data_IF_709267374856
#
_entry.id   IF_709267374856
#
_cell.length_a   1.000
_cell.length_b   1.000
_cell.length_c   1.000
_cell.angle_alpha   90.00
_cell.angle_beta   90.00
_cell.angle_gamma   90.00
#
_symmetry.space_group_name_H-M   'P 1'
#
loop_
_entity.id
_entity.type
_entity.pdbx_description
1 polymer ?
#
# COMPACT_ATOMS: atom_id res chain seq x y z
N UNK A 1 13.81 1.18 -6.78
CA UNK A 1 12.60 -0.20 -7.26
C UNK A 1 11.51 0.60 -7.46
N UNK A 2 10.28 -0.09 -8.42
CA UNK A 2 9.19 0.44 -8.35
C UNK A 2 8.38 0.13 -7.07
N UNK A 3 7.45 0.96 -6.50
CA UNK A 3 7.19 0.73 -5.24
C UNK A 3 5.95 -0.48 -5.03
N UNK A 4 6.28 -1.49 -4.13
CA UNK A 4 4.84 -2.19 -4.10
C UNK A 4 3.73 -2.00 -4.35
N UNK A 5 2.72 -1.93 -4.90
CA UNK A 5 1.77 -1.15 -4.54
C UNK A 5 1.06 -1.75 -3.37
N UNK A 6 0.52 -1.64 -2.32
CA UNK A 6 -0.27 -2.08 -1.07
C UNK A 6 -1.74 -1.26 -1.93
N UNK A 7 -2.29 -1.40 -2.36
CA UNK A 7 -3.74 -0.91 -2.17
C UNK A 7 -4.50 -1.25 -1.10
N UNK A 8 -4.70 0.11 -0.19
CA UNK A 8 -5.77 -0.04 0.61
C UNK A 8 -6.78 0.38 -0.62
N UNK A 9 -8.38 -0.14 -0.09
CA UNK A 9 -9.11 1.07 -0.85
C UNK A 9 -9.77 2.25 -0.51
N UNK A 10 -9.20 2.95 -1.23
CA UNK A 10 -9.55 4.59 -1.38
C UNK A 10 -8.95 5.07 -2.98
N UNK A 11 -10.05 6.11 -3.58
CA UNK A 11 -10.42 6.46 -4.75
C UNK A 11 -11.61 8.19 -5.17
N UNK A 12 -11.50 8.31 -6.19
CA UNK A 12 -11.41 9.63 -6.48
C UNK A 12 -11.67 9.87 -8.42
N UNK A 13 -12.50 10.58 -9.23
CA UNK A 13 -13.94 11.48 -9.36
C UNK A 13 -13.38 12.49 -10.10
N UNK A 14 -14.95 12.84 -11.02
CA UNK A 14 -16.34 12.50 -11.52
C UNK A 14 -16.55 13.13 -12.86
N UNK A 15 -18.06 12.56 -13.76
CA UNK A 15 -18.65 13.18 -14.73
C UNK A 15 -19.14 12.80 -16.20
N UNK A 16 -19.86 12.53 -16.70
CA UNK A 16 -20.71 11.17 -17.58
C UNK A 16 -21.30 11.60 -18.90
N UNK A 17 -21.07 10.64 -20.20
CA UNK A 17 -21.96 10.90 -20.81
C UNK A 17 -22.95 9.57 -20.97
N UNK A 18 -24.72 9.93 -21.20
CA UNK A 18 -25.38 9.16 -21.30
C UNK A 18 -25.77 8.40 -22.98
N UNK A 19 -25.91 7.18 -23.06
CA UNK A 19 -26.73 6.16 -24.06
C UNK A 19 -27.45 5.23 -23.46
N UNK A 20 -28.71 5.59 -24.12
CA UNK A 20 -29.95 4.41 -23.83
C UNK A 20 -29.26 3.06 -24.50
N UNK A 21 -29.17 1.90 -23.96
CA UNK A 21 -28.93 0.50 -24.76
C UNK A 21 -30.60 -0.11 -24.98
N UNK A 22 -30.65 -0.37 -26.39
CA UNK A 22 -32.12 -1.14 -27.11
C UNK A 22 -31.40 -2.86 -26.61
N UNK A 23 -32.11 -3.08 -25.54
CA UNK A 23 -32.14 -4.54 -25.08
C UNK A 23 -31.99 -5.98 -25.41
N UNK A 24 -30.88 -6.00 -26.91
CA UNK A 24 -30.46 -6.97 -27.32
C UNK A 24 -29.64 -8.32 -27.07
N UNK A 25 -30.30 -8.81 -25.86
CA UNK A 25 -30.22 -10.25 -25.28
C UNK A 25 -29.37 -11.06 -26.06
N UNK A 26 -27.87 -11.01 -25.74
CA UNK A 26 -27.05 -12.20 -26.55
C UNK A 26 -27.23 -13.28 -25.46
N UNK A 27 -27.60 -14.16 -25.76
CA UNK A 27 -27.82 -15.42 -24.69
C UNK A 27 -26.36 -15.76 -24.63
N UNK A 28 -25.73 -15.79 -23.28
CA UNK A 28 -24.12 -16.36 -23.37
C UNK A 28 -23.94 -17.74 -23.75
N UNK A 29 -23.06 -18.12 -24.40
CA UNK A 29 -22.79 -19.06 -25.30
C UNK A 29 -21.63 -19.88 -24.13
N UNK A 30 -22.60 -20.68 -23.82
CA UNK A 30 -21.45 -22.05 -22.72
C UNK A 30 -22.58 -22.26 -22.15
N UNK A 31 -22.39 -23.43 -20.75
CA UNK A 31 -23.03 -24.32 -19.72
C UNK A 31 -22.97 -23.56 -18.92
N UNK A 32 -24.68 -23.45 -18.41
CA UNK A 32 -25.19 -22.37 -17.45
C UNK A 32 -24.41 -22.77 -16.14
N UNK A 33 -23.08 -21.79 -15.71
CA UNK A 33 -22.63 -21.91 -14.31
C UNK A 33 -23.92 -22.01 -13.35
N UNK A 34 -23.72 -22.77 -12.11
CA UNK A 34 -24.28 -23.24 -11.29
C UNK A 34 -24.23 -22.09 -10.45
N UNK A 35 -25.56 -21.27 -9.45
CA UNK A 35 -25.15 -20.12 -8.26
C UNK A 35 -24.68 -20.59 -7.10
N UNK A 36 -23.72 -19.98 -6.98
CA UNK A 36 -23.36 -20.11 -5.23
C UNK A 36 -24.05 -19.73 -4.18
N UNK A 37 -24.68 -18.16 -4.59
CA UNK A 37 -25.53 -17.64 -3.84
C UNK A 37 -26.37 -16.33 -4.82
N UNK A 38 -27.77 -15.80 -3.66
CA UNK A 38 -28.36 -14.91 -4.75
C UNK A 38 -28.19 -13.46 -3.54
N UNK A 39 -28.39 -12.23 -3.68
CA UNK A 39 -28.18 -11.32 -3.24
C UNK A 39 -29.24 -9.95 -3.62
N UNK A 40 -30.36 -10.06 -2.79
CA UNK A 40 -31.15 -8.87 -3.27
C UNK A 40 -31.87 -9.81 -4.49
N UNK A 41 -31.87 -10.32 -5.13
CA UNK A 41 -32.83 -11.00 -5.95
C UNK A 41 -31.34 -11.39 -7.31
N UNK A 42 -30.39 -10.80 -7.32
CA UNK A 42 -29.35 -10.69 -7.88
C UNK A 42 -28.37 -12.32 -7.96
N UNK A 43 -28.10 -13.15 -8.72
CA UNK A 43 -27.21 -14.16 -8.31
C UNK A 43 -25.37 -13.95 -8.21
N UNK A 44 -25.28 -15.36 -7.99
CA UNK A 44 -23.70 -14.98 -7.61
C UNK A 44 -23.35 -16.53 -8.45
N UNK A 45 -22.62 -16.58 -9.20
CA UNK A 45 -22.12 -17.36 -10.04
C UNK A 45 -21.42 -18.32 -9.10
N UNK A 46 -20.60 -19.50 -9.58
CA UNK A 46 -20.14 -20.75 -9.48
C UNK A 46 -18.44 -19.97 -10.25
N UNK A 47 -18.79 -19.72 -11.45
CA UNK A 47 -17.60 -18.80 -12.28
C UNK A 47 -17.33 -17.27 -11.65
N UNK A 48 -18.21 -16.88 -10.92
CA UNK A 48 -17.19 -15.49 -10.21
C UNK A 48 -16.34 -16.12 -9.10
N UNK A 49 -16.53 -17.12 -8.46
CA UNK A 49 -15.87 -17.37 -7.49
C UNK A 49 -14.32 -18.38 -8.02
N UNK A 50 -14.57 -19.39 -8.86
CA UNK A 50 -14.04 -19.50 -9.70
C UNK A 50 -13.01 -18.53 -10.58
N UNK A 51 -13.38 -17.47 -10.80
CA UNK A 51 -12.40 -16.34 -11.02
C UNK A 51 -11.84 -15.22 -10.28
N UNK A 52 -12.58 -15.39 -8.90
CA UNK A 52 -11.90 -15.08 -7.84
C UNK A 52 -10.61 -15.88 -7.10
N UNK A 53 -11.06 -17.11 -7.16
CA UNK A 53 -9.73 -18.11 -6.36
C UNK A 53 -9.05 -18.01 -7.33
N UNK A 54 -8.41 -18.12 -8.57
CA UNK A 54 -8.22 -17.77 -9.76
C UNK A 54 -6.92 -16.89 -9.77
N UNK A 55 -7.85 -15.65 -9.73
CA UNK A 55 -7.26 -14.08 -9.56
C UNK A 55 -6.41 -14.39 -8.17
N UNK A 56 -6.81 -14.88 -7.11
CA UNK A 56 -6.05 -15.00 -5.45
C UNK A 56 -4.55 -15.52 -5.60
N UNK A 57 -4.70 -16.79 -6.28
CA UNK A 57 -3.92 -17.80 -6.89
C UNK A 57 -2.32 -17.50 -7.44
N UNK A 58 -2.51 -15.76 -8.19
CA UNK A 58 -1.37 -15.33 -8.45
C UNK A 58 -0.63 -14.67 -7.68
N UNK A 59 -1.21 -14.36 -6.40
CA UNK A 59 -0.29 -13.31 -5.61
C UNK A 59 -0.15 -14.45 -4.40
N UNK A 60 -0.88 -15.47 -3.46
CA UNK A 60 -0.84 -16.10 -2.63
C UNK A 60 -0.90 -17.55 -3.39
N UNK A 61 -0.02 -18.49 -3.17
CA UNK A 61 -0.25 -19.71 -3.16
C UNK A 61 -1.66 -20.04 -2.59
N UNK A 62 -2.30 -20.99 -3.00
CA UNK A 62 -3.52 -21.46 -2.36
C UNK A 62 -3.39 -23.03 -1.77
N UNK A 63 -3.93 -23.03 -0.30
CA UNK A 63 -3.66 -24.04 0.60
C UNK A 63 -4.08 -25.58 0.37
N UNK A 64 -3.84 -26.02 0.52
CA UNK A 64 -3.71 -28.01 0.39
C UNK A 64 -5.57 -28.12 0.12
N UNK A 65 -6.05 -28.84 -0.55
CA UNK A 65 -7.44 -29.49 -0.26
C UNK A 65 -7.52 -29.75 1.09
N UNK A 66 -8.85 -29.52 1.42
CA UNK A 66 -9.04 -29.30 2.74
C UNK A 66 -9.83 -28.26 3.33
N UNK A 67 -10.10 -27.83 5.03
CA UNK A 67 -10.47 -26.96 5.52
C UNK A 67 -9.76 -25.73 5.25
N UNK A 68 -9.09 -25.89 5.12
CA UNK A 68 -8.09 -24.40 4.82
C UNK A 68 -8.48 -23.47 3.05
N UNK A 69 -8.70 -24.86 1.97
CA UNK A 69 -9.15 -24.05 0.75
C UNK A 69 -10.73 -23.58 0.92
N UNK A 70 -11.55 -24.38 2.01
CA UNK A 70 -12.68 -24.74 2.39
C UNK A 70 -13.49 -23.58 2.85
N UNK A 71 -12.29 -22.49 3.69
CA UNK A 71 -12.64 -21.80 4.02
C UNK A 71 -12.12 -20.33 3.61
N UNK A 72 -11.12 -20.16 2.54
CA UNK A 72 -10.52 -19.39 1.50
C UNK A 72 -11.71 -18.87 0.60
N UNK A 73 -12.53 -20.03 -0.16
CA UNK A 73 -13.74 -20.66 -0.94
C UNK A 73 -14.89 -19.54 0.23
N UNK A 74 -14.88 -19.88 0.81
CA UNK A 74 -16.06 -19.11 1.95
C UNK A 74 -15.95 -17.38 1.86
N UNK A 75 -14.57 -17.39 2.51
CA UNK A 75 -13.91 -16.31 2.27
C UNK A 75 -14.29 -15.14 1.07
N UNK A 76 -13.83 -15.72 0.08
CA UNK A 76 -13.69 -15.05 -1.11
C UNK A 76 -15.66 -14.96 -1.88
N UNK A 77 -16.25 -15.88 -1.57
CA UNK A 77 -17.21 -15.85 -1.44
C UNK A 77 -18.49 -14.62 -0.78
N UNK A 78 -17.52 -14.44 0.60
CA UNK A 78 -18.49 -13.59 1.14
C UNK A 78 -17.85 -11.64 1.01
N UNK A 79 -16.79 -12.00 0.34
CA UNK A 79 -16.37 -10.17 -1.04
C UNK A 79 -16.81 -10.22 -1.92
N UNK A 80 -17.30 -11.31 -2.53
CA UNK A 80 -18.79 -11.53 -3.62
C UNK A 80 -19.71 -11.04 -3.12
N UNK A 81 -20.42 -11.62 -2.31
CA UNK A 81 -21.80 -10.84 -1.58
C UNK A 81 -21.15 -9.68 -1.04
N UNK A 82 -20.61 -9.26 -0.32
CA UNK A 82 -20.26 -8.12 0.18
C UNK A 82 -20.02 -6.52 -1.03
N UNK A 83 -19.21 -7.25 -2.06
CA UNK A 83 -19.38 -6.05 -3.02
C UNK A 83 -20.69 -6.27 -3.75
N UNK A 84 -21.59 -7.18 -4.09
CA UNK A 84 -22.67 -6.75 -4.49
C UNK A 84 -23.94 -6.12 -4.20
N UNK A 85 -23.64 -6.35 -2.52
CA UNK A 85 -24.54 -5.55 -1.67
C UNK A 85 -24.09 -4.03 -1.65
N UNK A 86 -23.03 -3.82 -1.67
CA UNK A 86 -23.19 -2.59 -2.40
C UNK A 86 -22.94 -1.99 -3.35
N UNK A 87 -22.45 -2.52 -4.63
CA UNK A 87 -23.45 -1.76 -6.04
C UNK A 87 -24.65 -1.85 -5.80
N UNK A 88 -25.41 -3.32 -5.36
CA UNK A 88 -26.96 -2.38 -5.22
C UNK A 88 -27.28 -1.46 -4.51
N UNK A 89 -26.66 -1.19 -3.26
CA UNK A 89 -27.19 0.58 -3.04
C UNK A 89 -26.89 1.55 -3.38
N UNK A 90 -25.57 1.09 -3.92
CA UNK A 90 -24.99 2.40 -5.29
C UNK A 90 -25.79 2.92 -6.02
N UNK A 91 -26.53 2.13 -6.25
CA UNK A 91 -27.52 2.14 -7.94
C UNK A 91 -28.79 2.28 -6.94
N UNK A 92 -29.31 1.88 -5.67
CA UNK A 92 -30.43 3.05 -5.54
C UNK A 92 -30.00 4.10 -4.70
N UNK A 93 -28.76 4.88 -3.95
CA UNK A 93 -28.50 5.94 -3.56
C UNK A 93 -28.15 6.56 -5.36
N UNK A 94 -28.58 5.81 -6.54
CA UNK A 94 -27.85 6.69 -7.51
C UNK A 94 -26.57 7.45 -7.97
N UNK A 95 -25.53 6.51 -7.23
CA UNK A 95 -24.17 6.97 -7.68
C UNK A 95 -23.73 6.44 -8.73
N UNK A 96 -23.38 7.45 -9.33
CA UNK A 96 -22.64 7.50 -11.32
C UNK A 96 -21.72 7.78 -11.00
N UNK A 97 -21.28 6.42 -11.47
CA UNK A 97 -19.63 6.26 -11.90
C UNK A 97 -19.76 6.82 -13.75
N UNK A 98 -18.79 7.57 -14.35
CA UNK A 98 -19.24 7.67 -15.55
C UNK A 98 -17.95 8.00 -16.44
N UNK A 99 -18.29 8.90 -17.39
CA UNK A 99 -16.95 8.81 -18.50
C UNK A 99 -15.90 9.34 -18.34
N UNK A 100 -16.17 10.44 -18.20
CA UNK A 100 -14.62 11.47 -17.63
C UNK A 100 -13.82 11.38 -16.23
N UNK A 101 -14.99 10.37 -15.70
CA UNK A 101 -14.06 9.76 -14.49
C UNK A 101 -13.08 8.73 -15.01
N UNK A 102 -13.86 7.59 -15.60
CA UNK A 102 -13.09 6.67 -16.47
C UNK A 102 -12.03 6.35 -16.89
N UNK A 103 -11.64 7.87 -18.06
CA UNK A 103 -10.82 8.15 -18.35
C UNK A 103 -9.50 8.48 -17.85
N UNK A 104 -9.86 9.36 -16.59
CA UNK A 104 -9.10 10.23 -15.51
C UNK A 104 -8.80 8.95 -14.78
N UNK A 105 -9.40 8.01 -14.46
CA UNK A 105 -9.06 7.45 -13.60
C UNK A 105 -8.08 5.93 -14.12
N UNK A 106 -8.14 5.37 -15.41
CA UNK A 106 -7.27 4.79 -16.26
C UNK A 106 -6.03 5.20 -16.57
N UNK A 107 -6.52 6.83 -17.27
CA UNK A 107 -5.01 7.65 -17.11
C UNK A 107 -4.41 7.81 -15.18
N UNK A 108 -4.77 7.91 -14.42
CA UNK A 108 -4.15 8.03 -13.08
C UNK A 108 -3.54 6.86 -12.87
N UNK A 109 -4.28 5.02 -13.01
CA UNK A 109 -3.63 4.09 -12.91
C UNK A 109 -2.98 3.48 -13.85
N UNK A 110 -2.76 4.13 -14.78
CA UNK A 110 -1.94 4.27 -16.00
C UNK A 110 -0.39 4.48 -15.88
N UNK A 111 -0.49 5.34 -15.18
CA UNK A 111 0.19 6.71 -15.26
C UNK A 111 2.23 6.73 -15.19
N UNK A 112 1.85 5.51 -14.32
CA UNK A 112 3.71 5.04 -13.94
C UNK A 112 4.01 3.63 -15.24
N UNK A 113 3.41 3.67 -16.33
CA UNK A 113 3.31 2.05 -16.90
C UNK A 113 3.37 2.80 -18.34
N UNK A 114 4.02 2.14 -19.54
CA UNK A 114 4.32 2.29 -20.90
C UNK A 114 3.13 1.12 -21.06
N UNK A 115 2.20 1.29 -21.88
CA UNK A 115 0.90 0.03 -22.65
C UNK A 115 1.44 -1.02 -22.34
N UNK A 116 2.76 -1.49 -22.52
CA UNK A 116 3.53 -2.87 -22.56
C UNK A 116 3.71 -3.36 -21.64
N UNK A 117 4.31 -2.51 -20.35
CA UNK A 117 4.55 -3.01 -19.42
C UNK A 117 2.82 -3.16 -18.50
N UNK A 118 1.70 -2.41 -18.82
CA UNK A 118 0.47 -2.76 -18.03
C UNK A 118 -0.35 -4.01 -18.38
N UNK A 119 0.14 -4.36 -19.89
CA UNK A 119 -0.25 -5.13 -20.61
C UNK A 119 0.24 -6.48 -20.04
N UNK A 120 1.49 -6.47 -19.61
CA UNK A 120 2.71 -7.55 -18.80
C UNK A 120 1.79 -7.85 -17.34
N UNK A 121 1.83 -6.50 -16.90
CA UNK A 121 1.52 -6.18 -15.43
C UNK A 121 0.01 -7.22 -15.29
N UNK A 122 -1.00 -7.01 -16.04
CA UNK A 122 -2.09 -7.76 -16.44
C UNK A 122 -2.12 -8.99 -16.76
N UNK A 123 -1.36 -9.16 -17.30
CA UNK A 123 -1.07 -11.26 -17.53
C UNK A 123 -0.41 -11.45 -16.33
N UNK A 124 0.38 -11.26 -15.55
CA UNK A 124 1.43 -11.98 -14.62
C UNK A 124 0.21 -11.85 -13.55
N UNK A 125 -0.46 -10.76 -13.34
CA UNK A 125 -2.19 -10.96 -12.32
C UNK A 125 -3.10 -11.69 -12.84
N UNK A 126 -2.98 -12.03 -14.18
CA UNK A 126 -4.20 -13.23 -14.50
C UNK A 126 -5.24 -12.43 -15.02
N UNK A 127 -5.40 -11.38 -15.37
CA UNK A 127 -6.87 -10.09 -15.47
C UNK A 127 -7.04 -10.01 -16.89
N UNK A 128 -7.86 -9.57 -17.36
CA UNK A 128 -7.94 -9.10 -18.58
C UNK A 128 -7.94 -7.68 -18.52
N UNK A 129 -8.23 -6.48 -19.81
CA UNK A 129 -8.15 -5.36 -19.27
C UNK A 129 -9.74 -4.78 -19.00
N UNK A 130 -10.66 -5.81 -19.22
CA UNK A 130 -12.24 -5.94 -19.41
C UNK A 130 -12.49 -6.25 -18.00
N UNK A 131 -12.40 -7.03 -17.07
CA UNK A 131 -12.03 -7.35 -15.65
C UNK A 131 -11.37 -6.18 -15.44
N UNK A 132 -10.33 -5.94 -15.68
CA UNK A 132 -9.31 -4.66 -15.23
C UNK A 132 -10.33 -3.40 -14.58
N UNK A 133 -10.97 -3.43 -16.08
CA UNK A 133 -11.99 -1.85 -15.96
C UNK A 133 -12.97 -1.88 -15.07
N UNK A 134 -13.31 -3.27 -14.89
CA UNK A 134 -14.75 -3.90 -14.27
C UNK A 134 -14.16 -3.76 -13.04
N UNK A 135 -12.95 -4.04 -12.15
CA UNK A 135 -12.79 -3.61 -11.32
C UNK A 135 -12.45 -2.37 -10.54
N UNK A 136 -11.97 -1.91 -11.31
CA UNK A 136 -11.62 -0.58 -11.32
C UNK A 136 -13.43 0.41 -11.32
N UNK A 137 -14.30 -0.22 -11.88
CA UNK A 137 -15.61 0.69 -11.70
C UNK A 137 -16.45 -0.01 -10.50
N UNK A 138 -16.19 -1.19 -10.24
CA UNK A 138 -16.82 -1.86 -8.98
C UNK A 138 -16.30 -1.32 -7.60
N UNK A 139 -14.72 -0.73 -7.56
CA UNK A 139 -14.35 -0.36 -6.47
C UNK A 139 -15.04 0.95 -6.29
N UNK A 140 -14.58 1.82 -7.93
CA UNK A 140 -15.16 3.55 -7.67
C UNK A 140 -16.60 3.31 -7.25
N UNK A 141 -17.15 2.91 -7.10
CA UNK A 141 -18.36 2.79 -6.92
C UNK A 141 -18.88 2.95 -5.34
N UNK A 142 -18.02 1.87 -5.19
CA UNK A 142 -18.16 1.53 -3.41
C UNK A 142 -17.63 2.66 -2.79
N UNK A 143 -16.33 3.24 -2.84
CA UNK A 143 -15.93 4.38 -1.65
C UNK A 143 -17.29 6.02 -1.93
N UNK A 144 -17.79 5.84 -2.93
CA UNK A 144 -18.33 7.01 -3.33
C UNK A 144 -20.05 6.54 -3.06
N UNK A 145 -20.16 5.07 -1.98
CA UNK A 145 -21.00 5.13 -1.38
C UNK A 145 -20.39 5.37 0.26
N UNK A 146 -19.34 5.22 0.24
CA UNK A 146 -18.23 5.48 1.72
C UNK A 146 -18.47 6.80 1.72
N UNK A 147 -18.07 7.72 0.63
CA UNK A 147 -18.10 9.30 0.73
C UNK A 147 -19.56 9.55 1.25
N UNK A 148 -20.35 9.31 0.34
CA UNK A 148 -21.91 9.61 0.27
C UNK A 148 -22.43 9.39 1.87
N UNK A 149 -22.27 7.93 2.48
CA UNK A 149 -22.58 7.58 3.63
C UNK A 149 -21.94 8.19 4.73
N UNK A 150 -20.39 8.73 4.34
CA UNK A 150 -19.70 9.40 5.60
C UNK A 150 -19.48 10.46 5.95
N UNK A 151 -20.00 11.49 4.71
CA UNK A 151 -19.76 12.93 5.04
C UNK A 151 -20.72 13.76 5.43
N UNK A 152 -21.19 13.31 6.27
CA UNK A 152 -22.17 13.50 7.38
C UNK A 152 -21.11 13.72 8.71
N UNK A 153 -20.01 12.80 8.64
CA UNK A 153 -19.03 12.78 10.33
C UNK A 153 -18.10 13.88 10.11
N UNK A 154 -18.59 14.50 11.48
CA UNK A 154 -17.32 15.27 11.70
C UNK A 154 -15.81 15.36 11.61
N UNK A 155 -15.03 16.34 11.40
CA UNK A 155 -13.89 16.57 11.81
C UNK A 155 -13.30 16.10 13.31
N UNK A 156 -11.96 15.38 13.54
CA UNK A 156 -11.90 15.54 14.97
C UNK A 156 -11.44 16.58 15.40
N UNK A 157 -12.14 16.63 16.81
CA UNK A 157 -11.88 17.92 17.35
C UNK A 157 -10.37 18.55 17.95
N UNK A 158 -9.91 19.58 18.25
CA UNK A 158 -8.70 20.01 18.85
C UNK A 158 -8.12 18.92 19.99
N UNK A 159 -9.55 18.59 20.62
CA UNK A 159 -8.96 17.93 21.80
C UNK A 159 -8.90 16.21 21.62
N UNK A 160 -9.79 15.78 20.78
CA UNK A 160 -9.59 14.34 20.42
C UNK A 160 -8.17 14.08 19.80
N UNK A 161 -7.92 15.31 19.34
CA UNK A 161 -6.10 15.38 18.12
C UNK A 161 -5.11 15.31 19.28
N UNK A 162 -5.49 15.97 20.42
CA UNK A 162 -4.23 16.11 21.65
C UNK A 162 -4.63 15.06 22.75
N UNK A 163 -6.09 14.33 22.64
CA UNK A 163 -5.78 13.05 23.28
C UNK A 163 -4.95 11.87 22.97
N UNK A 164 -5.28 11.84 21.40
CA UNK A 164 -4.72 10.89 20.79
C UNK A 164 -3.27 11.02 21.03
N UNK A 165 -2.48 12.01 20.56
CA UNK A 165 -1.53 12.43 20.56
C UNK A 165 -0.16 12.38 22.11
N UNK A 166 -0.84 12.75 23.30
CA UNK A 166 -0.60 12.32 24.66
C UNK A 166 -0.67 11.02 24.47
N UNK A 167 -1.51 9.93 24.42
CA UNK A 167 -1.21 8.64 24.24
C UNK A 167 -0.30 8.32 23.28
N UNK A 168 -0.08 8.83 22.26
CA UNK A 168 0.78 7.66 21.33
C UNK A 168 2.15 8.76 21.31
N UNK A 169 2.54 9.57 22.53
CA UNK A 169 4.01 10.55 22.95
C UNK A 169 5.41 9.53 22.35
N UNK A 170 5.29 8.82 22.48
CA UNK A 170 6.34 8.15 22.30
C UNK A 170 6.54 7.72 20.62
N UNK A 171 5.61 7.08 20.25
CA UNK A 171 5.83 6.96 18.68
C UNK A 171 6.21 8.22 18.00
N UNK A 172 5.75 9.91 18.60
CA UNK A 172 6.66 11.13 18.25
C UNK A 172 8.36 11.37 18.95
N UNK A 173 8.18 10.67 19.30
CA UNK A 173 9.89 10.45 20.37
C UNK A 173 10.98 10.49 19.36
N UNK A 174 11.64 11.48 18.66
CA UNK A 174 12.82 11.50 18.18
C UNK A 174 14.01 11.26 18.99
N UNK A 175 14.64 9.75 18.81
CA UNK A 175 15.55 9.27 19.74
C UNK A 175 17.09 10.60 18.94
N UNK A 176 17.64 10.34 20.02
CA UNK A 176 19.42 10.99 19.61
C UNK A 176 19.87 10.24 18.49
N UNK A 177 20.52 10.70 17.73
CA UNK A 177 21.36 10.22 16.57
C UNK A 177 22.25 11.22 16.53
N UNK A 178 22.91 10.76 14.70
CA UNK A 178 24.11 10.69 14.13
C UNK A 178 23.63 10.52 12.54
N UNK A 179 24.04 11.94 11.91
CA UNK A 179 23.84 11.49 10.30
C UNK A 179 25.27 11.78 10.02
N UNK A 180 25.53 10.29 9.33
CA UNK A 180 26.58 10.23 8.55
C UNK A 180 26.77 9.62 6.80
N UNK A 181 27.97 10.17 6.39
CA UNK A 181 28.62 9.61 5.42
C UNK A 181 29.76 8.31 5.29
N UNK A 182 29.29 7.21 4.87
CA UNK A 182 30.83 6.14 4.76
C UNK A 182 31.00 6.29 3.40
N UNK A 183 33.04 5.63 3.59
CA UNK A 183 32.95 4.84 2.36
C UNK A 183 33.71 3.56 2.78
N UNK A 184 33.22 2.43 2.24
CA UNK A 184 33.75 1.19 2.56
C UNK A 184 34.79 0.53 1.76
N UNK A 185 35.82 0.10 1.83
CA UNK A 185 36.74 -0.68 1.01
C UNK A 185 37.06 -1.87 1.64
N UNK A 186 37.92 -2.62 0.80
CA UNK A 186 37.67 -4.59 0.80
C UNK A 186 39.01 -4.55 1.80
N UNK A 187 40.02 -3.01 1.10
CA UNK A 187 41.92 -3.35 1.75
C UNK A 187 42.01 -2.34 2.06
N UNK A 188 43.10 -2.18 3.49
CA UNK A 188 43.62 -1.38 4.39
C UNK A 188 44.24 -0.03 3.56
N UNK A 189 45.03 -0.53 2.87
CA UNK A 189 45.87 0.35 1.76
C UNK A 189 44.83 1.73 1.34
N UNK A 190 44.34 0.71 0.06
CA UNK A 190 42.94 1.81 -0.63
C UNK A 190 42.42 2.64 0.05
N UNK A 191 41.73 2.57 1.72
CA UNK A 191 41.23 2.85 2.79
C UNK A 191 42.24 4.29 3.30
N UNK A 192 43.41 3.80 3.46
CA UNK A 192 44.18 4.55 3.63
C UNK A 192 44.30 5.47 2.51
N UNK A 193 44.65 5.35 1.43
CA UNK A 193 44.92 6.31 -0.14
C UNK A 193 43.59 7.06 -0.09
N UNK A 194 42.39 6.65 -0.49
CA UNK A 194 41.32 7.67 -0.19
C UNK A 194 41.30 8.77 0.67
N UNK A 195 41.66 7.64 2.51
CA UNK A 195 41.32 8.96 3.87
C UNK A 195 42.43 10.18 3.56
N UNK A 196 43.65 9.96 2.90
CA UNK A 196 44.74 10.81 2.30
C UNK A 196 44.06 11.83 1.45
N UNK A 197 43.55 11.36 0.46
CA UNK A 197 42.47 12.03 -0.78
C UNK A 197 41.44 13.42 -0.07
N UNK A 198 40.92 12.44 0.97
CA UNK A 198 39.83 12.94 1.91
C UNK A 198 40.54 14.00 2.85
N UNK A 199 41.22 14.24 3.65
CA UNK A 199 42.44 14.81 3.86
C UNK A 199 42.64 16.13 2.93
N UNK A 200 43.18 16.18 1.98
CA UNK A 200 43.21 16.86 1.22
C UNK A 200 42.54 18.11 0.49
N UNK A 201 40.90 17.50 0.69
CA UNK A 201 40.00 18.29 0.53
C UNK A 201 39.25 17.64 -0.76
N UNK A 202 39.78 16.31 -1.38
CA UNK A 202 38.68 15.43 -2.15
C UNK A 202 36.91 15.71 -1.67
N UNK A 203 36.18 15.63 -2.66
CA UNK A 203 35.02 15.23 -2.43
C UNK A 203 34.58 14.26 -1.81
N UNK A 204 33.57 14.04 -0.63
CA UNK A 204 33.28 12.86 0.21
C UNK A 204 32.54 12.11 -0.31
N UNK A 205 31.04 12.71 -1.17
CA UNK A 205 30.45 12.21 -2.15
C UNK A 205 30.66 11.62 -3.54
N UNK A 206 31.48 12.20 -3.84
CA UNK A 206 32.03 11.63 -5.39
C UNK A 206 33.31 10.61 -4.60
N UNK A 207 34.35 10.42 -3.87
CA UNK A 207 34.90 10.06 -3.57
C UNK A 207 34.02 8.02 -2.75
N UNK A 208 32.78 8.44 -2.00
CA UNK A 208 32.03 7.36 -1.95
C UNK A 208 31.50 6.76 -3.51
N UNK A 209 31.38 7.25 -4.41
CA UNK A 209 30.39 7.51 -5.44
C UNK A 209 31.66 5.70 -6.43
N UNK A 210 32.86 7.19 -6.37
CA UNK A 210 33.61 5.92 -7.05
C UNK A 210 34.84 5.07 -6.31
N UNK A 211 34.45 5.01 -5.29
CA UNK A 211 35.78 3.98 -4.52
C UNK A 211 34.88 2.66 -3.65
N UNK A 212 33.83 3.51 -2.48
CA UNK A 212 32.87 2.51 -2.14
C UNK A 212 32.47 1.38 -2.26
N UNK A 213 32.59 -0.01 -1.88
CA UNK A 213 31.61 -1.16 -2.13
C UNK A 213 30.55 -1.22 -1.29
N UNK A 214 29.74 -0.27 -0.63
CA UNK A 214 29.06 0.06 0.50
C UNK A 214 27.34 0.23 -0.25
N UNK A 215 26.17 -0.12 -0.26
CA UNK A 215 25.20 0.41 -1.21
C UNK A 215 24.87 1.41 -1.16
N UNK A 216 24.75 1.82 -0.35
CA UNK A 216 24.85 3.95 0.02
C UNK A 216 25.82 4.39 -1.09
N UNK A 217 27.07 3.94 -1.86
CA UNK A 217 27.89 4.72 -2.56
C UNK A 217 27.55 5.48 -3.71
N UNK A 218 25.84 4.93 -4.16
CA UNK A 218 25.02 5.76 -4.81
C UNK A 218 24.58 6.59 -4.70
N UNK A 219 24.84 7.19 -2.82
CA UNK A 219 24.20 8.58 -2.44
C UNK A 219 24.97 9.26 -1.65
N UNK A 220 26.26 9.02 -2.33
CA UNK A 220 27.77 9.58 -2.04
C UNK A 220 27.78 9.09 -0.44
N UNK A 221 27.56 7.63 -0.18
CA UNK A 221 27.75 7.48 0.59
C UNK A 221 26.74 7.89 2.36
N UNK A 222 25.77 8.16 1.87
CA UNK A 222 25.00 8.69 3.11
C UNK A 222 24.20 7.01 3.63
N UNK A 223 24.57 7.36 4.92
CA UNK A 223 24.07 6.11 5.60
C UNK A 223 22.58 6.54 6.43
N UNK A 224 22.05 8.12 6.04
CA UNK A 224 21.17 8.62 6.64
C UNK A 224 21.41 8.85 8.30
N UNK A 225 20.40 8.83 9.29
CA UNK A 225 20.63 9.26 10.88
C UNK A 225 20.62 8.10 11.49
N UNK A 226 21.92 7.45 12.32
CA UNK A 226 21.60 6.44 13.10
C UNK A 226 21.36 6.41 14.50
N UNK A 227 20.62 6.14 14.91
CA UNK A 227 20.20 5.97 16.60
C UNK A 227 21.02 4.83 17.16
N UNK A 228 21.46 5.20 18.59
CA UNK A 228 21.85 4.44 19.39
C UNK A 228 21.65 2.70 19.31
N UNK A 229 20.40 2.61 19.12
CA UNK A 229 19.87 1.09 19.06
C UNK A 229 19.81 0.69 17.57
N UNK A 230 20.27 1.84 16.67
CA UNK A 230 20.45 0.78 15.34
C UNK A 230 21.84 1.14 14.81
N UNK A 231 22.77 1.12 16.01
CA UNK A 231 23.95 1.14 15.26
C UNK A 231 24.57 0.22 14.94
N UNK A 232 25.71 -0.23 13.92
CA UNK A 232 26.07 -1.32 13.33
C UNK A 232 27.61 -1.37 14.04
N UNK A 233 28.14 -2.76 14.49
CA UNK A 233 29.37 -3.04 14.95
C UNK A 233 30.25 -2.39 14.10
N UNK A 234 31.25 -1.88 15.02
CA UNK A 234 32.16 -0.85 14.65
C UNK A 234 32.19 0.60 14.10
N UNK A 235 30.93 1.53 14.50
CA UNK A 235 30.42 2.66 13.83
C UNK A 235 29.99 3.52 15.07
N UNK A 236 30.79 2.81 15.95
CA UNK A 236 30.72 3.61 17.47
C UNK A 236 31.41 4.77 17.83
N UNK A 237 32.73 5.11 16.54
CA UNK A 237 33.27 6.16 16.46
C UNK A 237 32.14 7.36 15.92
N UNK A 238 31.42 7.41 15.54
CA UNK A 238 30.91 8.43 14.86
C UNK A 238 30.06 8.76 16.07
N UNK A 239 29.57 8.02 16.95
CA UNK A 239 29.31 9.07 18.22
C UNK A 239 29.86 10.01 18.84
N UNK A 240 31.37 9.61 19.18
CA UNK A 240 32.31 10.94 19.31
C UNK A 240 33.19 11.65 18.04
N UNK A 241 33.09 11.37 16.89
CA UNK A 241 33.64 12.00 15.67
C UNK A 241 32.66 13.30 15.17
N UNK A 242 33.60 14.02 15.61
CA UNK A 242 33.04 15.90 15.44
C UNK A 242 32.68 16.26 14.09
N UNK A 243 31.38 16.77 13.63
CA UNK A 243 30.69 17.56 12.81
C UNK A 243 31.87 17.73 11.52
N UNK A 244 31.68 17.11 10.40
CA UNK A 244 32.62 17.52 9.27
C UNK A 244 34.01 16.95 8.95
N UNK A 245 34.39 15.89 10.50
CA UNK A 245 35.63 15.46 9.97
C UNK A 245 35.58 14.17 9.78
N UNK A 246 36.77 14.10 9.08
CA UNK A 246 36.79 12.33 8.48
C UNK A 246 37.40 11.82 9.65
N UNK A 247 36.87 10.44 9.84
CA UNK A 247 37.85 9.19 10.86
C UNK A 247 39.03 8.82 10.48
N UNK A 248 39.51 7.72 11.18
CA UNK A 248 40.79 7.28 10.72
C UNK A 248 40.03 6.33 10.44
N UNK A 249 40.69 5.31 9.54
CA UNK A 249 39.91 3.88 8.80
C UNK A 249 39.99 2.90 9.90
N UNK A 250 38.36 2.66 9.92
CA UNK A 250 37.85 1.50 11.13
C UNK A 250 38.14 0.14 10.44
N UNK A 251 38.45 -0.53 10.57
CA UNK A 251 38.25 -2.16 10.78
C UNK A 251 37.04 -2.64 11.23
N UNK A 252 36.10 -3.15 10.18
CA UNK A 252 35.02 -4.23 11.05
C UNK A 252 35.09 -5.37 10.15
N UNK A 253 34.10 -6.50 10.39
CA UNK A 253 33.42 -7.63 9.97
C UNK A 253 33.64 -7.61 7.76
N UNK A 254 32.88 -5.92 8.00
CA UNK A 254 32.51 -5.96 6.43
C UNK A 254 33.92 -5.43 5.58
N UNK A 255 34.69 -4.72 6.15
CA UNK A 255 36.07 -4.43 5.62
C UNK A 255 36.92 -3.17 6.37
N UNK A 256 37.09 -2.27 5.56
CA UNK A 256 37.62 -1.13 6.06
C UNK A 256 36.93 0.32 5.78
N UNK A 257 36.15 0.70 6.48
CA UNK A 257 35.42 2.01 6.81
C UNK A 257 35.92 3.56 6.87
N UNK A 258 35.88 4.59 6.00
CA UNK A 258 36.00 6.09 6.71
C UNK A 258 34.46 6.93 6.60
N UNK A 259 34.73 7.31 7.74
CA UNK A 259 33.59 8.27 8.52
C UNK A 259 33.16 9.49 7.68
N UNK A 260 31.96 10.36 8.15
CA UNK A 260 31.90 11.28 8.29
C UNK A 260 30.85 11.89 8.81
N UNK A 261 30.98 12.26 10.04
CA UNK A 261 29.53 13.16 10.87
C UNK A 261 28.96 14.45 9.57
N UNK A 262 27.80 14.32 9.37
CA UNK A 262 26.78 15.70 8.86
C UNK A 262 26.28 16.19 9.65
N UNK A 263 26.01 15.61 11.04
CA UNK A 263 24.62 16.14 11.61
C UNK A 263 24.43 15.45 13.36
N UNK A 264 24.50 16.12 14.08
CA UNK A 264 24.20 15.49 15.76
C UNK A 264 22.53 16.19 15.61
N UNK A 265 21.31 15.29 16.25
CA UNK A 265 20.59 15.27 16.55
C UNK A 265 20.25 14.71 18.09
N UNK A 266 19.87 16.11 18.74
CA UNK A 266 19.56 15.72 19.84
C UNK A 266 17.90 14.91 20.11
N UNK A 267 17.73 14.14 21.10
CA UNK A 267 16.43 13.37 21.40
C UNK A 267 15.34 15.21 21.34
N UNK A 268 14.57 14.71 20.38
CA UNK A 268 13.30 15.62 20.78
C UNK A 268 11.97 14.54 20.68
N UNK A 269 10.70 15.05 21.45
CA UNK A 269 9.57 15.11 21.17
C UNK A 269 9.34 15.65 19.28
N UNK A 270 8.49 15.20 18.52
CA UNK A 270 8.19 16.03 17.70
C UNK A 270 6.43 16.92 18.44
N UNK A 271 6.10 17.82 17.99
CA UNK A 271 5.45 18.75 19.15
C UNK A 271 4.08 18.61 18.15
N UNK A 272 3.11 18.72 18.99
CA UNK A 272 1.89 18.55 17.75
C UNK A 272 1.70 19.16 16.58
N UNK A 273 2.12 20.60 17.36
CA UNK A 273 2.18 21.58 15.56
C UNK A 273 2.54 20.96 14.39
N UNK A 274 3.39 20.23 14.67
CA UNK A 274 3.76 19.38 13.42
C UNK A 274 3.09 18.44 12.81
N UNK A 275 2.82 17.13 14.05
CA UNK A 275 1.76 16.49 13.69
C UNK A 275 0.41 16.45 13.30
N UNK A 276 -0.13 17.37 13.70
CA UNK A 276 -1.64 17.91 14.26
C UNK A 276 -2.23 18.01 12.61
N UNK A 277 -1.54 17.64 11.45
CA UNK A 277 -2.31 18.24 9.85
C UNK A 277 -2.18 16.63 9.79
N UNK A 278 -1.56 15.40 10.52
CA UNK A 278 -1.28 13.86 10.15
C UNK A 278 -2.17 13.40 10.56
N UNK A 279 -2.38 13.56 12.47
CA UNK A 279 -3.16 12.86 13.21
C UNK A 279 -4.78 13.16 12.77
N UNK A 280 -4.69 14.59 12.72
CA UNK A 280 -6.20 15.07 12.04
C UNK A 280 -6.74 14.06 10.97
N UNK A 281 -5.85 13.85 9.96
CA UNK A 281 -6.34 13.04 9.00
C UNK A 281 -6.50 11.46 9.15
N UNK A 282 -5.79 10.60 9.97
CA UNK A 282 -5.24 9.50 10.80
C UNK A 282 -6.95 9.52 11.56
N UNK A 283 -7.24 10.03 12.37
CA UNK A 283 -8.24 10.17 12.94
C UNK A 283 -9.85 10.51 12.43
N UNK A 284 -9.87 11.08 11.64
CA UNK A 284 -10.82 11.30 10.62
C UNK A 284 -10.75 10.24 9.65
N UNK A 285 -10.02 9.64 8.96
CA UNK A 285 -10.17 8.45 8.41
C UNK A 285 -10.96 7.20 9.54
N UNK A 286 -10.33 6.96 10.42
CA UNK A 286 -10.97 6.09 11.70
C UNK A 286 -12.29 6.58 12.35
N UNK A 287 -12.91 7.49 12.61
CA UNK A 287 -14.02 7.96 12.33
C UNK A 287 -15.07 7.12 11.20
N UNK A 288 -14.62 7.72 10.15
CA UNK A 288 -15.08 7.20 8.84
C UNK A 288 -15.39 6.06 8.41
N UNK A 289 -14.25 5.21 8.70
CA UNK A 289 -14.16 3.56 8.40
C UNK A 289 -15.28 3.19 9.26
N UNK A 290 -15.09 3.36 10.82
CA UNK A 290 -15.93 2.82 11.72
C UNK A 290 -17.49 2.94 11.48
N UNK A 291 -17.57 4.51 11.04
CA UNK A 291 -19.32 4.43 10.44
C UNK A 291 -19.59 3.49 9.47
N UNK A 292 -18.74 3.59 8.66
CA UNK A 292 -18.95 2.86 7.36
C UNK A 292 -19.18 1.21 7.63
N UNK A 293 -18.00 0.55 8.52
CA UNK A 293 -17.81 -0.61 8.93
C UNK A 293 -19.34 -0.60 9.71
N UNK A 294 -20.18 -0.42 10.87
CA UNK A 294 -20.89 -0.34 11.10
C UNK A 294 -22.23 -0.07 10.10
N UNK A 295 -22.36 0.62 8.86
CA UNK A 295 -23.63 1.04 8.37
C UNK A 295 -23.58 -0.38 7.35
N UNK A 296 -22.54 -0.88 6.83
CA UNK A 296 -21.97 -2.21 6.45
C UNK A 296 -22.86 -2.62 6.69
N UNK A 297 -22.36 -3.62 8.27
CA UNK A 297 -23.41 -4.87 8.32
C UNK A 297 -24.79 -4.27 8.91
N UNK A 298 -25.03 -3.13 9.25
CA UNK A 298 -26.75 -2.61 8.72
C UNK A 298 -27.32 -2.92 7.49
N UNK A 299 -26.46 -2.56 6.31
CA UNK A 299 -26.66 -3.19 5.05
C UNK A 299 -27.04 -4.09 4.87
N UNK A 300 -25.84 -5.41 5.06
CA UNK A 300 -25.84 -6.69 4.91
C UNK A 300 -27.16 -7.63 5.51
N UNK A 301 -27.56 -6.92 6.99
CA UNK A 301 -28.43 -7.72 7.62
C UNK A 301 -30.13 -7.14 7.79
N UNK A 302 -30.22 -6.32 6.30
CA UNK A 302 -31.47 -5.49 5.94
C UNK A 302 -31.35 -6.28 4.61
N UNK A 303 -30.32 -6.83 3.62
CA UNK A 303 -29.80 -7.61 2.38
C UNK A 303 -30.63 -8.73 2.48
N UNK A 304 -31.42 -9.19 1.73
CA UNK A 304 -31.74 -10.81 1.44
C UNK A 304 -30.30 -11.48 0.79
N UNK A 305 -30.20 -12.37 1.44
CA UNK A 305 -29.13 -13.04 0.65
C UNK A 305 -29.34 -14.65 1.37
N UNK A 306 -28.97 -15.53 0.47
CA UNK A 306 -29.02 -16.76 -0.08
C UNK A 306 -27.89 -17.94 -0.24
N UNK A 307 -26.97 -18.39 0.19
CA UNK A 307 -26.23 -19.07 -0.10
C UNK A 307 -26.30 -20.57 0.04
N UNK A 308 -26.22 -20.97 -1.58
CA UNK A 308 -26.46 -22.41 -1.85
C UNK A 308 -25.31 -23.85 -1.59
N UNK A 309 -24.84 -23.68 0.15
CA UNK A 309 -23.75 -24.57 0.41
C UNK A 309 -23.69 -25.68 -0.14
N UNK A 310 -23.92 -26.55 -0.43
CA UNK A 310 -23.91 -27.50 -1.41
C UNK A 310 -23.38 -27.48 -2.19
N UNK A 311 -23.37 -26.57 -3.18
CA UNK A 311 -22.62 -26.16 -4.46
C UNK A 311 -21.16 -26.01 -4.24
N UNK A 312 -20.65 -25.08 -3.15
CA UNK A 312 -19.62 -24.83 -2.39
C UNK A 312 -18.56 -26.02 -2.26
N UNK A 313 -19.24 -27.17 -1.46
CA UNK A 313 -18.61 -28.42 -1.28
C UNK A 313 -18.24 -29.61 -2.26
N UNK A 314 -19.47 -29.21 -3.42
CA UNK A 314 -19.71 -30.14 -4.43
C UNK A 314 -18.40 -29.67 -5.85
N UNK A 315 -18.03 -28.41 -6.04
CA UNK A 315 -16.57 -27.89 -6.63
C UNK A 315 -15.54 -28.81 -6.64
N UNK A 316 -15.05 -29.45 -7.22
CA UNK A 316 -13.93 -30.25 -7.70
C UNK A 316 -12.98 -29.12 -7.15
N UNK A 317 -13.15 -27.67 -6.91
CA UNK A 317 -11.51 -26.51 -6.86
C UNK A 317 -10.48 -27.25 -5.76
#
# INVERSE_FOLDING_TARGET
MKTPWFFPLILILFIFLFIPLTSCKKKPEGPLSPMVAIVGGEPILLSELEQALTEFSKEIPLPPRGEALDNLKKDLLEQLIQTKVFLQESQKEKITLTKDDMDDLIKKNKADYSEQEFSEMLKSKGLTNERWIQRLTENYTIQKLEEKTTGHIEEPTPQEIKEYYDAHIEDYRLKAGVKIRQILLPNEKEANEVRQALLKGEDFAKMAAEKSVSPDKGLGGDVGVLTADQMPEGFEVTLTLPIGIISPVIKTSYGYHIFKVEERRKERVIPLTEENPKIKTLLFQEKRDKQFAKWAIELRNRTEIKIFSNILKASNL
#
